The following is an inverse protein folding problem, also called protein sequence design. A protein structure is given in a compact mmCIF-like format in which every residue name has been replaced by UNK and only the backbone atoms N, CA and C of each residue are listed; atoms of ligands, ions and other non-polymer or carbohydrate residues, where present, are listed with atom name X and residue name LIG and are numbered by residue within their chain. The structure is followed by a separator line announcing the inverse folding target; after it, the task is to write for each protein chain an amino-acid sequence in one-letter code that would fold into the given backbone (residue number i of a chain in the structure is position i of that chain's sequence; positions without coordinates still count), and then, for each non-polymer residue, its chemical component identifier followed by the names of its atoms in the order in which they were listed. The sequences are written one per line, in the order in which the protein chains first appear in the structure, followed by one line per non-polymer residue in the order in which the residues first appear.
data_IF_323785694734
#
_entry.id   IF_323785694734
#
_cell.length_a   1.000
_cell.length_b   1.000
_cell.length_c   1.000
_cell.angle_alpha   90.00
_cell.angle_beta   90.00
_cell.angle_gamma   90.00
#
_symmetry.space_group_name_H-M   'P 1'
#
loop_
_entity.id
_entity.type
_entity.pdbx_description
1 polymer ?
#
# COMPACT_ATOMS: atom_id res chain seq x y z
N UNK A 1 8.00 3.21 22.24
CA UNK A 1 7.04 3.67 21.43
C UNK A 1 7.85 3.33 19.30
N UNK A 2 8.43 4.35 19.30
CA UNK A 2 9.27 4.88 18.46
C UNK A 2 10.01 3.82 17.85
N UNK A 3 10.58 2.85 18.63
CA UNK A 3 11.55 1.67 18.40
C UNK A 3 10.75 0.43 17.68
N UNK A 4 9.66 0.44 18.00
CA UNK A 4 8.62 -0.91 17.63
C UNK A 4 7.94 -0.49 16.42
N UNK A 5 7.17 1.01 15.98
CA UNK A 5 7.22 1.46 15.17
C UNK A 5 8.04 1.08 14.31
N UNK A 6 9.81 1.77 14.40
CA UNK A 6 10.65 1.80 13.16
C UNK A 6 11.05 0.02 12.24
N UNK A 7 10.58 -0.72 13.83
CA UNK A 7 11.19 -2.46 13.14
C UNK A 7 9.73 -2.67 12.24
N UNK A 8 8.85 -2.40 12.60
CA UNK A 8 7.99 -2.63 11.95
C UNK A 8 7.42 -2.10 10.22
N UNK A 9 7.99 -0.24 10.65
CA UNK A 9 8.38 0.66 9.19
C UNK A 9 9.18 -0.22 8.11
N UNK A 10 10.44 -0.84 8.49
CA UNK A 10 11.18 -1.37 8.18
C UNK A 10 10.97 -2.48 7.35
N UNK A 11 9.51 -3.36 7.66
CA UNK A 11 8.95 -4.40 6.88
C UNK A 11 7.60 -4.46 6.02
N UNK A 12 7.48 -2.59 6.18
CA UNK A 12 6.37 -2.37 5.15
C UNK A 12 5.05 -3.00 5.92
N UNK A 13 5.21 -3.21 7.44
CA UNK A 13 4.43 -4.22 8.17
C UNK A 13 2.98 -3.38 8.52
N UNK A 14 1.88 -3.41 8.85
CA UNK A 14 0.80 -3.03 9.71
C UNK A 14 1.07 -2.47 11.13
N UNK A 15 1.34 -1.30 12.15
CA UNK A 15 1.00 -0.99 13.61
C UNK A 15 -0.42 -0.55 13.54
N UNK A 16 -0.82 -0.95 14.78
CA UNK A 16 -1.82 -0.54 15.25
C UNK A 16 -1.65 -0.19 16.85
N UNK A 17 -2.00 1.21 17.12
CA UNK A 17 -1.78 1.89 18.16
C UNK A 17 -3.12 1.78 19.15
N UNK A 18 -2.95 0.58 19.96
CA UNK A 18 -4.48 0.77 20.80
C UNK A 18 -3.72 1.41 22.56
N UNK A 19 -4.90 2.29 22.63
CA UNK A 19 -5.16 3.10 23.92
C UNK A 19 -6.30 3.40 24.12
N UNK A 20 -6.20 3.41 26.18
CA UNK A 20 -7.31 3.82 26.35
C UNK A 20 -7.57 5.35 26.97
N UNK A 21 -8.38 6.37 26.84
CA UNK A 21 -8.54 7.12 27.38
C UNK A 21 -8.47 7.83 28.67
N UNK A 22 -8.26 7.23 29.12
CA UNK A 22 -8.24 7.51 30.99
C UNK A 22 -6.66 7.49 30.94
N UNK A 23 -6.12 6.38 30.05
CA UNK A 23 -4.20 6.23 30.24
C UNK A 23 -3.78 7.31 29.82
N UNK A 24 -4.37 8.26 28.81
CA UNK A 24 -3.60 9.01 27.79
C UNK A 24 -4.09 10.52 28.49
N UNK A 25 -5.34 10.39 29.45
CA UNK A 25 -5.46 12.05 29.91
C UNK A 25 -4.78 12.78 30.69
N UNK A 26 -3.46 12.20 30.88
CA UNK A 26 -2.33 13.25 31.77
C UNK A 26 -1.80 14.07 31.06
N UNK A 27 -0.99 15.41 31.04
CA UNK A 27 -0.77 16.23 30.35
C UNK A 27 0.87 15.18 29.85
N UNK A 28 1.40 14.74 30.60
CA UNK A 28 2.52 13.74 30.33
C UNK A 28 2.17 12.88 29.02
N UNK A 29 1.62 12.28 29.34
CA UNK A 29 0.85 10.97 27.97
C UNK A 29 0.33 11.85 27.21
N UNK A 30 -0.30 12.79 26.81
CA UNK A 30 -0.60 13.65 25.82
C UNK A 30 0.35 14.40 25.16
N UNK A 31 1.64 14.79 25.84
CA UNK A 31 2.78 15.32 25.45
C UNK A 31 3.36 14.08 24.45
N UNK A 32 3.26 12.73 25.02
CA UNK A 32 4.28 11.94 24.38
C UNK A 32 3.42 11.17 23.49
N UNK A 33 1.85 11.28 23.01
CA UNK A 33 1.28 10.88 21.86
C UNK A 33 1.66 11.49 20.82
N UNK A 34 1.24 13.27 21.16
CA UNK A 34 1.89 14.39 19.93
C UNK A 34 2.75 13.99 19.36
N UNK A 35 4.16 14.02 20.23
CA UNK A 35 5.39 13.52 19.83
C UNK A 35 5.62 12.44 18.91
N UNK A 36 4.68 11.63 19.34
CA UNK A 36 4.45 10.29 18.25
C UNK A 36 4.00 10.42 17.17
N UNK A 37 2.72 11.32 17.19
CA UNK A 37 1.94 11.69 16.06
C UNK A 37 2.39 12.56 14.62
N UNK A 38 3.46 13.49 15.56
CA UNK A 38 4.44 14.40 15.00
C UNK A 38 5.69 13.64 14.18
N UNK A 39 6.58 12.43 14.78
CA UNK A 39 7.11 11.78 14.51
C UNK A 39 6.68 10.89 13.00
N UNK A 40 5.28 10.11 13.36
CA UNK A 40 4.69 9.62 12.10
C UNK A 40 4.37 10.38 10.63
N UNK A 41 3.80 11.78 11.05
CA UNK A 41 3.53 12.94 9.73
C UNK A 41 5.08 13.22 9.03
N UNK A 42 5.94 12.37 9.80
CA UNK A 42 7.68 12.78 9.37
C UNK A 42 7.47 11.19 7.68
N UNK A 43 6.39 10.54 8.11
CA UNK A 43 7.06 8.82 7.38
C UNK A 43 6.12 9.15 6.30
N UNK A 44 6.66 8.37 5.01
CA UNK A 44 5.60 8.17 4.11
C UNK A 44 4.82 6.97 4.49
N UNK A 45 3.62 6.89 5.67
CA UNK A 45 2.78 6.14 6.03
C UNK A 45 1.06 6.54 5.92
N UNK A 46 0.66 5.15 5.42
CA UNK A 46 -1.08 5.29 5.40
C UNK A 46 -1.52 5.14 6.57
N UNK A 47 -2.30 6.38 6.73
CA UNK A 47 -2.86 6.34 8.37
C UNK A 47 -4.70 6.09 8.15
N UNK A 48 -4.95 5.06 7.92
CA UNK A 48 -6.29 4.36 7.89
C UNK A 48 -6.51 4.40 9.27
N UNK A 49 -8.58 4.57 9.39
CA UNK A 49 -9.39 3.59 10.60
C UNK A 49 -8.83 2.29 10.56
N UNK A 50 -9.49 1.37 11.57
CA UNK A 50 -9.41 -0.07 11.10
C UNK A 50 -10.96 -1.09 10.11
N UNK A 51 -11.43 0.29 10.05
CA UNK A 51 -12.77 -0.07 9.21
C UNK A 51 -12.34 0.15 7.24
N UNK A 52 -11.41 1.36 7.41
CA UNK A 52 -10.57 1.38 5.28
C UNK A 52 -9.42 0.44 6.04
N UNK A 53 -8.93 0.01 6.66
CA UNK A 53 -7.23 -0.90 6.20
C UNK A 53 -8.38 -2.80 5.82
N UNK A 54 -9.30 -2.83 6.92
CA UNK A 54 -10.32 -3.81 6.81
C UNK A 54 -11.16 -4.15 5.22
N UNK A 55 -11.55 -3.36 4.33
CA UNK A 55 -12.25 -2.84 3.64
C UNK A 55 -11.19 -2.77 2.43
N UNK A 56 -10.08 -2.29 2.49
CA UNK A 56 -8.83 -2.73 1.44
C UNK A 56 -8.07 -3.89 1.71
N UNK A 57 -8.06 -4.61 2.61
CA UNK A 57 -7.31 -5.97 2.90
C UNK A 57 -8.34 -6.63 2.04
N UNK A 58 -9.44 -6.74 2.18
CA UNK A 58 -10.89 -7.40 1.57
C UNK A 58 -10.55 -7.16 -0.14
N UNK A 59 -10.74 -5.43 -0.36
CA UNK A 59 -10.25 -5.35 -1.67
C UNK A 59 -9.24 -6.52 -2.28
N UNK A 60 -8.20 -6.61 -1.79
CA UNK A 60 -6.58 -7.13 -1.95
C UNK A 60 -6.86 -8.76 -1.78
N UNK A 61 -7.55 -9.19 -0.99
CA UNK A 61 -7.90 -10.61 -1.46
C UNK A 61 -8.40 -11.21 -2.77
N UNK A 62 -9.73 -10.26 -2.89
CA UNK A 62 -10.54 -10.36 -3.75
C UNK A 62 -9.60 -9.93 -5.13
N UNK A 63 -8.57 -9.33 -5.39
CA UNK A 63 -8.04 -8.75 -6.48
C UNK A 63 -6.99 -10.25 -7.29
N UNK A 64 -7.68 -10.20 -8.51
CA UNK A 64 -6.57 -11.05 -9.40
C UNK A 64 -6.30 -10.70 -10.46
N UNK A 65 -4.90 -11.29 -10.79
CA UNK A 65 -3.89 -10.63 -11.52
C UNK A 65 -3.01 -11.61 -12.63
N UNK A 66 -3.06 -11.21 -13.32
CA UNK A 66 -2.40 -12.13 -15.05
C UNK A 66 -1.92 -11.09 -15.29
N UNK A 67 -0.38 -11.64 -15.83
CA UNK A 67 0.40 -11.33 -16.12
C UNK A 67 0.64 -11.91 -17.53
N UNK A 68 1.07 -11.19 -18.62
CA UNK A 68 1.87 -11.71 -19.92
C UNK A 68 3.32 -10.91 -20.66
N UNK A 69 4.03 -11.64 -20.95
CA UNK A 69 4.68 -10.68 -21.72
C UNK A 69 4.67 -10.91 -23.11
N UNK A 70 4.38 -9.69 -24.41
CA UNK A 70 4.15 -9.26 -25.67
C UNK A 70 5.44 -8.66 -25.67
N UNK A 71 6.53 -9.47 -26.46
CA UNK A 71 8.09 -8.72 -26.70
C UNK A 71 8.64 -7.62 -25.97
N UNK A 72 8.61 -6.59 -26.03
CA UNK A 72 9.20 -6.22 -25.22
C UNK A 72 8.27 -5.38 -23.84
N UNK A 73 7.48 -5.87 -23.46
CA UNK A 73 6.20 -5.32 -22.96
C UNK A 73 5.56 -5.93 -21.77
N UNK A 74 5.47 -5.88 -20.54
CA UNK A 74 4.87 -6.82 -19.56
C UNK A 74 3.76 -6.63 -19.40
N UNK A 75 2.72 -7.04 -19.66
CA UNK A 75 1.25 -6.57 -19.67
C UNK A 75 0.53 -7.33 -18.00
N UNK A 76 0.17 -6.36 -17.80
CA UNK A 76 -0.72 -6.94 -15.95
C UNK A 76 -1.77 -6.49 -15.94
N UNK A 77 -2.89 -7.63 -16.09
CA UNK A 77 -3.84 -7.57 -16.05
C UNK A 77 -4.67 -7.36 -14.90
N UNK A 78 -5.43 -6.50 -14.53
CA UNK A 78 -6.27 -6.44 -12.69
C UNK A 78 -7.78 -6.69 -13.08
N UNK A 79 -8.39 -7.47 -12.65
CA UNK A 79 -9.30 -8.15 -12.15
C UNK A 79 -10.24 -7.98 -10.79
N UNK A 80 -11.33 -6.97 -10.53
CA UNK A 80 -11.54 -6.71 -9.27
C UNK A 80 -12.37 -7.79 -9.20
N UNK A 81 -12.46 -8.58 -7.48
CA UNK A 81 -13.42 -9.59 -7.04
C UNK A 81 -14.74 -8.49 -6.57
N UNK A 82 -14.52 -7.73 -6.69
CA UNK A 82 -15.79 -6.21 -5.52
C UNK A 82 -16.02 -5.01 -5.80
N UNK A 83 -16.48 -4.39 -5.76
CA UNK A 83 -16.63 -2.70 -6.03
C UNK A 83 -15.81 -1.79 -4.96
N UNK A 84 -15.07 -2.54 -3.97
CA UNK A 84 -14.17 -1.63 -3.04
C UNK A 84 -13.06 -1.26 -3.95
N UNK A 85 -12.65 0.15 -3.96
CA UNK A 85 -11.38 0.58 -4.16
C UNK A 85 -10.14 0.77 -3.49
N UNK A 86 -9.15 0.32 -4.61
CA UNK A 86 -7.56 0.15 -3.74
C UNK A 86 -6.79 1.17 -4.01
N UNK A 87 -7.12 2.16 -3.80
CA UNK A 87 -6.32 3.21 -3.41
C UNK A 87 -4.39 3.22 -2.75
N UNK A 88 -3.55 3.73 -3.15
CA UNK A 88 -2.21 2.95 -3.07
C UNK A 88 -1.83 1.72 -3.35
N UNK A 89 -2.66 1.07 -4.03
CA UNK A 89 -1.73 -0.65 -4.68
C UNK A 89 -0.82 -0.43 -5.33
N UNK A 90 0.42 -1.12 -4.21
CA UNK A 90 1.68 -1.47 -4.54
C UNK A 90 2.10 -2.35 -5.88
N UNK A 91 2.30 -2.43 -6.84
CA UNK A 91 2.94 -3.15 -7.84
C UNK A 91 4.86 -2.90 -7.53
N UNK A 92 5.14 -4.65 -7.27
CA UNK A 92 6.55 -4.78 -7.44
C UNK A 92 7.15 -5.51 -8.39
N UNK A 93 8.47 -5.03 -9.05
CA UNK A 93 8.54 -5.65 -10.49
C UNK A 93 9.63 -6.63 -9.83
N UNK A 94 9.63 -7.94 -9.73
CA UNK A 94 10.89 -8.86 -10.04
C UNK A 94 11.80 -8.39 -10.93
N UNK A 95 13.19 -8.68 -9.98
CA UNK A 95 14.65 -9.06 -10.59
C UNK A 95 14.22 -9.53 -12.06
N UNK A 96 15.28 -9.17 -12.98
CA UNK A 96 15.10 -10.24 -14.18
C UNK A 96 13.78 -10.83 -15.14
N UNK A 97 12.95 -9.45 -14.98
CA UNK A 97 12.03 -9.68 -16.23
C UNK A 97 12.63 -9.38 -17.65
N UNK A 98 12.10 -10.14 -18.33
CA UNK A 98 12.64 -9.80 -19.81
C UNK A 98 11.82 -9.08 -20.94
N UNK A 99 11.20 -8.33 -20.06
CA UNK A 99 10.53 -6.54 -20.39
C UNK A 99 11.23 -5.62 -20.09
N UNK A 100 10.91 -4.33 -20.86
CA UNK A 100 11.78 -3.02 -20.57
C UNK A 100 10.28 -2.23 -19.96
N UNK A 101 9.27 -2.32 -20.42
CA UNK A 101 8.00 -1.74 -20.07
C UNK A 101 6.93 -2.65 -19.36
N UNK A 102 5.75 -1.85 -19.06
CA UNK A 102 4.98 -1.88 -18.52
C UNK A 102 3.72 -1.46 -18.85
N UNK A 103 2.54 -2.24 -18.79
CA UNK A 103 1.00 -1.52 -18.70
C UNK A 103 0.08 -2.23 -18.02
N UNK A 104 -0.19 -1.52 -16.99
CA UNK A 104 -1.56 -2.41 -16.53
C UNK A 104 -2.95 -1.83 -16.83
N UNK A 105 -3.32 -3.32 -17.04
CA UNK A 105 -4.92 -3.01 -17.73
C UNK A 105 -5.80 -3.27 -16.44
N UNK A 106 -7.46 -2.63 -16.97
CA UNK A 106 -8.26 -3.09 -15.96
C UNK A 106 -9.18 -4.22 -16.93
N UNK A 107 -9.92 -4.98 -15.95
CA UNK A 107 -10.91 -5.87 -16.86
C UNK A 107 -11.31 -5.80 -18.67
N UNK A 108 -11.92 -4.86 -18.42
CA UNK A 108 -12.37 -4.17 -19.97
C UNK A 108 -11.03 -3.83 -21.13
N UNK A 109 -9.74 -4.06 -20.52
CA UNK A 109 -8.71 -3.62 -21.39
C UNK A 109 -8.13 -2.22 -21.68
N UNK A 110 -8.94 -1.76 -20.81
CA UNK A 110 -8.56 0.18 -20.88
C UNK A 110 -7.32 0.10 -20.02
N UNK A 111 -6.09 1.23 -20.26
CA UNK A 111 -5.18 1.17 -19.91
C UNK A 111 -4.82 2.15 -18.62
N UNK A 112 -4.75 1.18 -17.47
CA UNK A 112 -4.70 2.35 -15.93
C UNK A 112 -3.33 2.95 -15.74
N UNK A 113 -2.20 2.40 -16.25
CA UNK A 113 -0.87 2.61 -16.28
C UNK A 113 0.07 2.21 -16.97
N UNK A 114 0.96 2.82 -17.34
CA UNK A 114 2.31 2.18 -18.33
C UNK A 114 3.48 3.23 -18.06
N UNK A 115 4.71 2.29 -18.14
CA UNK A 115 6.09 3.00 -17.66
C UNK A 115 6.78 1.76 -18.07
N UNK A 116 7.94 1.86 -17.42
CA UNK A 116 9.44 1.26 -17.59
C UNK A 116 9.51 0.68 -16.28
N UNK A 117 9.78 -0.60 -16.27
CA UNK A 117 10.09 -1.74 -15.36
C UNK A 117 11.48 -1.62 -14.34
N UNK A 118 12.06 -0.37 -15.08
CA UNK A 118 13.27 0.30 -14.51
C UNK A 118 12.79 1.25 -12.90
N UNK A 119 11.76 1.43 -13.28
CA UNK A 119 10.90 2.04 -11.77
C UNK A 119 10.67 1.06 -11.00
N UNK A 120 10.84 -0.19 -10.87
CA UNK A 120 10.99 -1.15 -9.93
C UNK A 120 9.73 -1.37 -9.04
N UNK A 121 8.81 -0.42 -8.70
CA UNK A 121 7.65 -0.26 -7.84
C UNK A 121 6.95 0.86 -8.76
N UNK A 122 5.16 0.32 -8.63
CA UNK A 122 4.66 1.22 -9.28
C UNK A 122 3.67 1.32 -8.45
N UNK A 123 2.97 2.58 -8.02
CA UNK A 123 1.55 2.83 -7.12
C UNK A 123 0.43 3.13 -7.86
N UNK A 124 -0.40 2.65 -7.78
CA UNK A 124 -1.82 3.21 -9.00
C UNK A 124 -2.93 2.87 -7.93
N UNK A 125 -3.97 3.81 -8.16
CA UNK A 125 -5.38 3.70 -7.49
C UNK A 125 -6.24 2.80 -8.42
N UNK A 126 -7.06 1.52 -7.91
CA UNK A 126 -7.42 0.70 -8.76
C UNK A 126 -8.84 0.65 -8.10
#
# INVERSE_FOLDING_TARGET
MKTRFERIYKYNGTFILYSHIELINTPPSIKLLTEMLNYLDTKDIWKPSLTELALWWKAREELYADTEIEGNTLTIKLEKGNELNLDGLTITFKKHIPAENYKIVNEEGAIIKKGSIKEGVVVIDY
#
